data_IF_954556675871
#
_entry.id   IF_954556675871
#
_cell.length_a   1.000
_cell.length_b   1.000
_cell.length_c   1.000
_cell.angle_alpha   90.00
_cell.angle_beta   90.00
_cell.angle_gamma   90.00
#
_symmetry.space_group_name_H-M   'P 1'
#
loop_
_entity.id
_entity.type
_entity.pdbx_description
1 polymer ?
#
# COMPACT_ATOMS: atom_id res chain seq x y z
N UNK A 1 8.62 -3.59 -2.22
CA UNK A 1 7.50 -3.93 -1.40
C UNK A 1 6.57 -5.16 -2.31
N UNK A 2 5.71 -4.16 -2.95
CA UNK A 2 4.79 -4.40 -4.06
C UNK A 2 5.03 -6.18 -4.08
N UNK A 3 5.88 -5.75 -5.33
CA UNK A 3 6.92 -7.21 -6.34
C UNK A 3 6.85 -8.17 -5.29
N UNK A 4 7.64 -8.36 -3.95
CA UNK A 4 7.90 -9.17 -3.63
C UNK A 4 6.32 -9.61 -2.69
N UNK A 5 5.61 -8.89 -2.17
CA UNK A 5 4.50 -9.60 -1.68
C UNK A 5 3.74 -10.22 -2.89
N UNK A 6 3.57 -9.99 -4.20
CA UNK A 6 2.98 -10.75 -5.05
C UNK A 6 3.59 -12.04 -5.74
N UNK A 7 5.23 -12.07 -5.50
CA UNK A 7 5.78 -12.95 -5.99
C UNK A 7 6.06 -14.07 -5.18
N UNK A 8 6.30 -13.71 -3.78
CA UNK A 8 5.65 -14.81 -2.55
C UNK A 8 4.07 -15.46 -2.09
N UNK A 9 3.12 -14.53 -3.36
CA UNK A 9 1.74 -14.85 -2.92
C UNK A 9 1.12 -14.65 -1.68
N UNK A 10 1.77 -13.27 -1.48
CA UNK A 10 1.35 -12.62 0.13
C UNK A 10 0.75 -11.73 -0.17
N UNK A 11 -0.14 -11.08 0.69
CA UNK A 11 -1.20 -10.24 0.91
C UNK A 11 -0.87 -8.75 1.85
N UNK A 12 -0.96 -7.95 2.10
CA UNK A 12 -0.63 -7.25 2.89
C UNK A 12 -1.95 -6.10 2.95
N UNK A 13 -2.60 -5.98 4.20
CA UNK A 13 -3.64 -4.86 4.70
C UNK A 13 -3.50 -3.67 5.04
N UNK A 14 -4.28 -2.42 4.77
CA UNK A 14 -3.54 -1.18 5.32
C UNK A 14 -2.88 -0.91 6.80
N UNK A 15 -3.76 -1.56 7.76
CA UNK A 15 -2.95 -2.24 8.93
C UNK A 15 -1.95 -2.57 8.70
N UNK A 16 -1.43 -3.63 8.47
CA UNK A 16 -0.37 -4.29 8.38
C UNK A 16 1.00 -2.99 7.85
N UNK A 17 0.29 -2.50 6.69
CA UNK A 17 1.39 -1.49 5.97
C UNK A 17 1.55 -0.56 6.99
N UNK A 18 0.86 -0.16 8.18
CA UNK A 18 0.91 1.55 8.43
C UNK A 18 1.91 0.91 9.84
N UNK A 19 1.98 -0.60 9.86
CA UNK A 19 2.90 -0.72 11.28
C UNK A 19 4.08 -1.37 10.96
N UNK A 20 4.42 -2.05 9.54
CA UNK A 20 5.30 -2.23 9.22
C UNK A 20 5.97 -0.91 9.06
N UNK A 21 5.89 0.69 8.16
CA UNK A 21 5.93 1.76 8.41
C UNK A 21 6.30 2.69 9.83
N UNK A 22 5.31 2.25 10.59
CA UNK A 22 6.32 2.98 11.95
C UNK A 22 7.03 1.81 12.26
N UNK A 23 7.07 0.59 12.46
CA UNK A 23 8.33 -0.30 12.53
C UNK A 23 9.85 0.23 12.24
N UNK A 24 9.49 0.44 11.12
CA UNK A 24 10.58 1.59 10.25
C UNK A 24 11.06 2.58 10.47
N UNK A 25 10.15 3.39 11.62
CA UNK A 25 10.41 4.46 12.06
C UNK A 25 9.92 5.51 11.12
N UNK A 26 8.97 5.28 9.90
CA UNK A 26 8.62 6.54 9.01
C UNK A 26 6.90 6.98 9.50
N UNK A 27 7.52 8.21 9.36
CA UNK A 27 6.09 8.73 9.44
C UNK A 27 5.36 9.77 8.60
N UNK A 28 4.27 10.37 9.01
CA UNK A 28 3.31 11.01 8.32
C UNK A 28 4.30 12.20 7.93
N UNK A 29 3.56 12.73 7.14
CA UNK A 29 3.92 14.49 6.92
C UNK A 29 3.74 15.45 7.93
N UNK A 30 3.17 15.41 8.86
CA UNK A 30 2.72 15.91 10.45
C UNK A 30 3.98 15.30 11.60
N UNK A 31 4.61 14.65 11.00
CA UNK A 31 5.38 13.88 12.10
C UNK A 31 5.08 12.73 13.11
N UNK A 32 3.37 12.28 12.85
CA UNK A 32 2.48 11.10 13.26
C UNK A 32 3.27 9.72 13.24
N UNK A 33 2.55 9.09 13.78
CA UNK A 33 2.27 7.47 13.12
C UNK A 33 0.83 7.42 12.29
N UNK A 34 1.52 6.37 11.43
CA UNK A 34 0.30 6.09 10.41
C UNK A 34 -0.62 4.96 11.03
N UNK A 35 -1.61 5.44 11.03
CA UNK A 35 -3.22 4.67 11.35
C UNK A 35 -3.48 3.84 10.33
N UNK A 36 -4.00 2.56 10.94
CA UNK A 36 -3.96 1.52 9.35
C UNK A 36 -5.66 1.96 9.01
N UNK A 37 -6.09 3.68 9.10
CA UNK A 37 -7.17 4.12 8.56
C UNK A 37 -7.40 4.50 6.87
N UNK A 38 -7.66 5.74 7.05
CA UNK A 38 -8.28 5.98 5.63
C UNK A 38 -6.94 7.27 4.94
N UNK A 39 -5.24 7.20 5.68
CA UNK A 39 -4.66 7.50 5.25
C UNK A 39 -4.12 6.84 4.85
N UNK A 40 -3.98 5.51 4.91
CA UNK A 40 -2.47 4.41 4.61
C UNK A 40 -3.22 3.75 3.38
N UNK A 41 -4.71 4.05 3.42
CA UNK A 41 -5.20 3.88 1.88
C UNK A 41 -4.59 4.57 0.99
N UNK A 42 -5.30 5.99 1.35
CA UNK A 42 -4.82 7.14 0.34
C UNK A 42 -3.20 7.13 -0.05
N UNK A 43 -2.15 6.78 0.66
CA UNK A 43 -0.73 6.34 0.53
C UNK A 43 -0.95 5.60 -0.37
N UNK A 44 -1.49 4.39 -0.67
CA UNK A 44 -1.48 3.17 -1.30
C UNK A 44 -2.32 3.52 -2.76
N UNK A 45 -3.59 3.87 -2.84
CA UNK A 45 -4.02 4.54 -3.64
C UNK A 45 -2.72 5.76 -4.85
N UNK A 46 -2.36 6.72 -3.93
CA UNK A 46 -1.48 7.66 -4.51
C UNK A 46 -0.58 7.02 -5.16
N UNK A 47 0.49 5.77 -4.65
CA UNK A 47 1.17 5.15 -5.44
C UNK A 47 0.65 4.26 -6.77
N UNK A 48 -0.63 3.81 -6.65
CA UNK A 48 -1.35 3.62 -7.87
C UNK A 48 -1.15 4.43 -9.11
N UNK A 49 -2.06 5.30 -8.60
CA UNK A 49 -2.25 6.18 -9.35
C UNK A 49 -0.92 7.29 -10.05
N UNK A 50 0.26 6.94 -9.15
CA UNK A 50 1.86 7.52 -9.71
C UNK A 50 1.92 6.66 -10.91
N UNK A 51 1.76 5.43 -10.64
CA UNK A 51 2.53 4.33 -11.30
C UNK A 51 2.01 4.49 -12.90
N UNK A 52 0.23 4.10 -12.46
CA UNK A 52 -0.70 3.67 -13.28
C UNK A 52 -0.74 5.54 -14.75
N UNK A 53 -0.15 6.65 -14.26
CA UNK A 53 -0.17 8.08 -14.81
C UNK A 53 1.57 7.29 -15.68
N UNK A 54 2.40 6.82 -15.28
CA UNK A 54 3.53 6.04 -15.59
C UNK A 54 3.56 5.54 -16.99
N UNK A 55 2.31 4.48 -16.97
CA UNK A 55 2.22 3.34 -17.84
C UNK A 55 3.16 2.39 -17.41
N UNK A 56 3.28 2.11 -16.10
CA UNK A 56 4.10 1.43 -15.60
C UNK A 56 3.11 -0.01 -15.07
N UNK A 57 2.22 -0.25 -16.13
CA UNK A 57 1.20 -0.97 -15.60
C UNK A 57 1.91 -2.95 -15.10
N UNK A 58 2.94 -3.22 -14.49
CA UNK A 58 3.56 -4.39 -13.87
C UNK A 58 3.54 -3.76 -12.39
N UNK A 59 4.15 -2.61 -12.52
CA UNK A 59 3.76 -2.17 -10.86
C UNK A 59 2.98 -1.72 -10.38
N UNK A 60 1.76 -1.18 -11.37
CA UNK A 60 0.37 -0.94 -10.81
C UNK A 60 -0.26 -2.25 -10.48
N UNK A 61 -0.05 -3.40 -11.09
CA UNK A 61 -0.89 -4.51 -10.88
C UNK A 61 -0.34 -5.09 -9.42
N UNK A 62 1.22 -4.92 -9.19
CA UNK A 62 1.89 -5.40 -8.25
C UNK A 62 0.85 -4.83 -6.88
N UNK A 63 0.96 -3.45 -7.35
CA UNK A 63 -0.06 -3.02 -5.75
C UNK A 63 -1.25 -3.26 -5.90
N UNK A 64 -1.72 -3.77 -6.96
CA UNK A 64 -3.32 -4.35 -6.91
C UNK A 64 -3.28 -4.81 -6.40
N UNK A 65 -2.40 -5.91 -6.37
CA UNK A 65 -2.39 -7.61 -5.97
C UNK A 65 -1.57 -7.72 -4.74
N UNK A 66 -0.72 -6.79 -4.23
CA UNK A 66 -0.48 -7.05 -3.29
C UNK A 66 -1.02 -6.43 -1.94
N UNK A 67 -1.67 -5.18 -1.83
CA UNK A 67 -3.24 -4.53 -1.02
C UNK A 67 -4.10 -4.37 -1.10
N UNK A 68 -4.80 -5.13 -0.01
CA UNK A 68 -6.25 -5.45 0.44
C UNK A 68 -6.61 -4.51 1.26
N UNK A 69 -7.81 -4.17 1.54
CA UNK A 69 -8.84 -4.08 2.93
C UNK A 69 -8.91 -5.18 3.58
N UNK A 70 -9.62 -5.31 4.82
CA UNK A 70 -10.32 -6.09 5.53
C UNK A 70 -11.00 -7.17 5.27
N UNK A 71 -11.46 -6.62 3.78
CA UNK A 71 -12.32 -7.35 2.72
C UNK A 71 -11.63 -8.35 1.51
N UNK A 72 -10.54 -7.91 1.64
CA UNK A 72 -9.50 -8.75 0.83
C UNK A 72 -10.15 -8.35 -1.13
N UNK A 73 -10.84 -6.76 -0.37
CA UNK A 73 -10.31 -6.16 -2.31
C UNK A 73 -9.33 -4.61 -2.22
N UNK A 74 -8.87 -4.68 -3.05
CA UNK A 74 -7.95 -4.10 -3.67
C UNK A 74 -8.18 -2.75 -2.99
N UNK A 75 -7.26 -2.10 -2.02
CA UNK A 75 -6.54 -0.82 -1.64
C UNK A 75 -6.84 0.24 -1.94
N UNK A 76 -6.51 0.31 -3.07
CA UNK A 76 -6.65 1.23 -4.51
C UNK A 76 -7.80 2.45 -4.65
N UNK A 77 -8.63 1.56 -4.15
CA UNK A 77 -9.95 1.82 -4.75
C UNK A 77 -10.76 3.26 -3.47
#
# INVERSE_FOLDING_TARGET
>A
MAKFLVENRLKMTGGELAEFLNTNGYTTSYGSRFEGGRGIYTVIRNCWHYYHNKNESETEKNIENAFVNSYGYPAFW
#
